data_IF_004702688314
#
_entry.id   IF_004702688314
#
_cell.length_a   1.000
_cell.length_b   1.000
_cell.length_c   1.000
_cell.angle_alpha   90.00
_cell.angle_beta   90.00
_cell.angle_gamma   90.00
#
_symmetry.space_group_name_H-M   'P 1'
#
loop_
_entity.id
_entity.type
_entity.pdbx_description
1 polymer ?
#
# COMPACT_ATOMS: atom_id res chain seq x y z
N UNK A 1 24.35 -20.65 -8.28
CA UNK A 1 24.99 -19.68 -7.95
C UNK A 1 24.16 -19.32 -6.32
N UNK A 2 24.27 -18.62 -5.11
CA UNK A 2 23.69 -18.79 -4.14
C UNK A 2 23.60 -17.45 -4.07
N UNK A 3 22.70 -17.02 -2.90
CA UNK A 3 22.24 -15.74 -2.27
C UNK A 3 21.88 -15.78 -1.48
N UNK A 4 22.81 -14.77 -0.38
CA UNK A 4 22.30 -14.28 1.28
C UNK A 4 20.81 -13.26 1.16
N UNK A 5 20.17 -13.57 1.69
CA UNK A 5 19.03 -13.00 2.02
C UNK A 5 18.89 -12.35 3.14
N UNK A 6 18.21 -11.29 3.29
CA UNK A 6 18.16 -10.83 5.00
C UNK A 6 16.17 -10.23 4.52
N UNK A 7 15.82 -10.75 5.20
CA UNK A 7 14.37 -10.07 5.06
C UNK A 7 14.01 -9.36 6.28
N UNK A 8 12.83 -8.01 6.41
CA UNK A 8 12.52 -7.18 7.02
C UNK A 8 11.97 -7.38 8.94
N UNK A 9 12.52 -8.38 9.41
CA UNK A 9 12.45 -9.06 10.31
C UNK A 9 13.26 -8.66 11.67
N UNK A 10 12.84 -8.79 12.72
CA UNK A 10 13.61 -8.68 13.73
C UNK A 10 14.38 -9.31 14.20
N UNK A 11 15.89 -9.91 13.41
CA UNK A 11 16.63 -11.14 13.48
C UNK A 11 17.51 -10.80 12.75
N UNK A 12 18.74 -10.95 13.19
CA UNK A 12 20.28 -10.89 12.41
C UNK A 12 20.59 -12.23 11.67
N UNK A 13 19.37 -13.46 11.44
CA UNK A 13 19.42 -14.22 10.64
C UNK A 13 19.21 -13.56 9.32
N UNK A 14 20.60 -14.66 8.46
CA UNK A 14 20.68 -14.35 6.78
C UNK A 14 20.50 -15.59 6.56
N UNK A 15 19.57 -15.80 5.38
CA UNK A 15 19.17 -16.98 5.05
C UNK A 15 19.57 -17.16 3.56
N UNK A 16 20.49 -18.81 3.26
CA UNK A 16 20.78 -19.17 1.94
C UNK A 16 19.97 -19.57 0.69
N UNK A 17 19.72 -18.96 -0.11
CA UNK A 17 18.84 -19.15 -1.21
C UNK A 17 19.54 -19.75 -2.65
N UNK A 18 19.32 -20.89 -3.41
CA UNK A 18 19.60 -20.87 -4.47
C UNK A 18 19.28 -20.00 -5.44
N UNK A 19 20.05 -19.39 -6.50
CA UNK A 19 19.55 -18.54 -7.73
C UNK A 19 18.60 -19.39 -8.50
N UNK A 20 17.69 -19.22 -9.06
CA UNK A 20 17.66 -19.67 -10.95
C UNK A 20 18.18 -19.51 -11.69
N UNK A 21 18.56 -20.22 -12.89
CA UNK A 21 19.33 -19.79 -13.53
C UNK A 21 18.98 -18.72 -15.17
N UNK A 22 17.47 -18.20 -14.30
CA UNK A 22 16.97 -17.52 -15.61
C UNK A 22 17.06 -16.08 -14.58
N UNK A 23 17.54 -15.63 -13.47
CA UNK A 23 17.89 -14.84 -12.29
C UNK A 23 19.46 -14.50 -12.26
N UNK A 24 20.50 -15.08 -12.69
CA UNK A 24 21.52 -15.40 -12.88
C UNK A 24 21.99 -13.81 -13.06
N UNK A 25 21.85 -13.19 -13.99
CA UNK A 25 22.46 -11.95 -14.75
C UNK A 25 21.32 -10.88 -14.04
N UNK A 26 20.47 -10.71 -12.95
CA UNK A 26 19.35 -9.56 -13.09
C UNK A 26 19.64 -9.79 -11.66
N UNK A 27 19.96 -10.80 -10.52
CA UNK A 27 20.55 -10.76 -9.35
C UNK A 27 21.69 -10.08 -8.44
N UNK A 28 21.95 -9.19 -7.50
CA UNK A 28 22.78 -8.67 -7.44
C UNK A 28 23.01 -8.43 -6.00
N UNK A 29 23.75 -8.15 -5.09
CA UNK A 29 23.48 -7.56 -4.15
C UNK A 29 22.81 -5.86 -3.71
N UNK A 30 22.17 -6.24 -3.41
CA UNK A 30 20.83 -4.80 -3.17
C UNK A 30 19.31 -5.25 -3.41
N UNK A 31 19.86 -6.19 -4.48
CA UNK A 31 18.33 -6.51 -5.59
C UNK A 31 17.64 -7.47 -4.38
N UNK A 32 16.03 -6.32 -4.62
CA UNK A 32 15.16 -6.87 -4.12
C UNK A 32 14.17 -8.10 -4.43
N UNK A 33 14.23 -9.48 -4.04
CA UNK A 33 13.59 -10.96 -3.81
C UNK A 33 12.08 -11.37 -3.31
N UNK A 34 11.43 -12.02 -4.01
CA UNK A 34 10.67 -12.99 -3.24
C UNK A 34 11.29 -14.58 -3.22
N UNK A 35 11.49 -14.71 -1.24
CA UNK A 35 12.24 -16.04 -1.27
C UNK A 35 10.99 -16.44 0.16
N UNK A 36 10.97 -17.80 0.10
CA UNK A 36 9.81 -18.64 1.07
C UNK A 36 10.49 -18.49 2.29
N UNK A 37 9.82 -17.94 3.14
CA UNK A 37 10.38 -18.10 4.65
C UNK A 37 9.11 -18.63 5.43
N UNK A 38 9.46 -19.88 5.70
CA UNK A 38 8.47 -21.30 6.39
C UNK A 38 7.82 -21.22 5.79
N UNK A 39 6.73 -20.87 5.74
CA UNK A 39 5.09 -21.34 4.72
C UNK A 39 4.53 -20.03 3.87
N UNK A 40 5.61 -19.26 3.91
CA UNK A 40 5.36 -17.74 3.07
C UNK A 40 6.18 -17.41 2.66
N UNK A 41 5.87 -16.84 1.51
CA UNK A 41 6.64 -15.90 0.48
C UNK A 41 6.89 -14.27 1.02
N UNK A 42 8.20 -14.04 0.79
CA UNK A 42 8.28 -12.95 1.83
C UNK A 42 9.08 -12.09 0.78
N UNK A 43 9.19 -10.68 0.41
CA UNK A 43 10.04 -9.63 0.15
C UNK A 43 11.55 -9.73 1.18
N UNK A 44 12.48 -10.01 0.67
CA UNK A 44 13.66 -9.46 1.43
C UNK A 44 14.94 -9.12 0.33
N UNK A 45 16.20 -8.72 1.13
CA UNK A 45 16.77 -8.23 -0.23
C UNK A 45 18.43 -9.14 -0.03
N UNK A 46 18.91 -9.38 -1.37
CA UNK A 46 19.67 -9.59 -1.09
C UNK A 46 21.50 -8.83 -0.78
N UNK A 47 22.04 -9.82 0.54
CA UNK A 47 22.97 -9.07 0.72
C UNK A 47 24.54 -9.41 0.63
N UNK A 48 24.59 -10.53 -0.64
CA UNK A 48 25.56 -11.33 -1.34
C UNK A 48 25.25 -12.29 -2.13
N UNK A 49 26.44 -12.39 -3.22
CA UNK A 49 26.06 -13.44 -4.13
C UNK A 49 27.62 -14.29 -3.85
N UNK A 50 27.54 -15.79 -3.98
CA UNK A 50 28.49 -16.57 -3.83
C UNK A 50 28.29 -17.85 -4.65
N UNK A 51 29.58 -18.06 -5.10
CA UNK A 51 29.61 -19.53 -5.99
C UNK A 51 28.85 -20.59 -4.96
N UNK A 52 29.17 -20.77 -4.15
CA UNK A 52 28.70 -22.07 -2.95
C UNK A 52 28.34 -21.47 -2.16
N UNK A 53 27.39 -22.24 -1.63
CA UNK A 53 26.54 -21.96 -0.43
C UNK A 53 27.50 -22.36 0.76
N UNK A 54 26.55 -21.19 1.69
CA UNK A 54 27.32 -21.19 3.23
C UNK A 54 27.06 -22.54 4.49
N UNK A 55 25.54 -22.56 3.72
CA UNK A 55 24.79 -23.27 4.80
C UNK A 55 24.40 -24.79 4.16
N UNK A 56 25.09 -25.62 5.15
CA UNK A 56 24.97 -27.15 4.25
C UNK A 56 23.84 -27.66 4.72
N UNK A 57 22.31 -26.85 4.91
CA UNK A 57 21.57 -27.76 5.32
C UNK A 57 20.11 -27.85 3.55
N UNK A 58 18.82 -27.75 3.93
CA UNK A 58 18.03 -27.56 2.64
C UNK A 58 17.71 -26.32 1.98
N UNK A 59 18.57 -26.08 1.08
CA UNK A 59 18.60 -24.76 0.18
C UNK A 59 17.22 -24.58 -0.12
N UNK A 60 16.41 -23.52 -0.35
CA UNK A 60 15.60 -22.79 -0.89
C UNK A 60 15.40 -22.49 -1.85
N UNK A 61 14.56 -22.39 -3.13
CA UNK A 61 15.16 -21.41 -4.52
C UNK A 61 14.15 -19.85 -4.00
N UNK A 62 15.27 -18.92 -4.86
CA UNK A 62 14.48 -17.73 -5.37
C UNK A 62 12.98 -18.30 -5.90
N UNK A 63 12.23 -17.40 -5.59
CA UNK A 63 10.81 -17.57 -6.21
C UNK A 63 11.08 -16.07 -7.63
N UNK A 64 11.39 -15.27 -7.09
CA UNK A 64 11.33 -14.22 -7.94
C UNK A 64 12.05 -12.38 -8.00
N UNK A 65 12.46 -11.71 -9.11
CA UNK A 65 12.54 -10.68 -8.45
C UNK A 65 11.61 -9.77 -8.01
N UNK A 66 11.25 -8.62 -7.63
CA UNK A 66 10.20 -7.90 -7.16
C UNK A 66 10.12 -6.94 -8.23
N UNK A 67 11.31 -6.19 -8.01
CA UNK A 67 11.28 -4.59 -8.55
C UNK A 67 12.78 -4.82 -9.64
N UNK A 68 12.67 -4.73 -10.52
CA UNK A 68 14.18 -4.23 -11.54
C UNK A 68 14.06 -2.82 -11.31
N UNK A 69 14.11 -1.95 -11.18
CA UNK A 69 14.47 -0.54 -11.04
C UNK A 69 14.32 0.03 -9.81
N UNK A 70 14.12 -1.41 -8.71
CA UNK A 70 14.58 -0.76 -6.99
C UNK A 70 15.83 -1.38 -7.27
N UNK A 71 17.01 -0.89 -7.72
CA UNK A 71 18.38 -0.37 -7.44
C UNK A 71 19.08 0.35 -6.53
N UNK A 72 19.59 -0.36 -5.38
CA UNK A 72 20.05 0.86 -4.34
C UNK A 72 21.50 1.39 -4.75
N UNK A 73 22.03 2.43 -4.55
CA UNK A 73 22.59 2.91 -5.35
C UNK A 73 24.05 2.00 -4.44
N UNK A 74 25.34 1.82 -4.71
CA UNK A 74 26.12 1.56 -3.40
C UNK A 74 26.51 2.28 -2.45
N UNK A 75 26.36 3.38 -3.10
CA UNK A 75 26.98 4.27 -1.92
C UNK A 75 25.89 4.84 -0.49
N UNK A 76 24.60 3.88 -0.96
CA UNK A 76 23.40 4.12 -0.08
C UNK A 76 23.40 2.72 0.73
N UNK A 77 23.84 1.33 -0.04
CA UNK A 77 23.62 0.59 0.58
C UNK A 77 25.22 0.20 1.32
N UNK A 78 26.39 0.78 1.39
CA UNK A 78 27.13 0.76 1.96
C UNK A 78 26.73 1.62 3.39
N UNK A 79 26.23 2.19 3.23
CA UNK A 79 25.34 3.69 4.36
C UNK A 79 24.76 2.62 5.54
N UNK A 80 24.06 1.95 4.64
CA UNK A 80 22.94 1.09 5.28
C UNK A 80 23.32 -0.59 6.01
N UNK A 81 24.53 -0.40 5.35
CA UNK A 81 25.50 -1.48 6.11
C UNK A 81 25.94 -1.21 7.36
N UNK A 82 26.69 0.26 6.60
CA UNK A 82 27.24 0.92 7.85
C UNK A 82 26.33 1.09 9.14
N UNK A 83 25.59 1.61 9.12
CA UNK A 83 24.25 1.71 10.37
C UNK A 83 23.65 0.45 11.02
N UNK A 84 23.82 -0.86 9.78
CA UNK A 84 23.32 -1.76 10.74
C UNK A 84 24.69 -2.34 11.92
N UNK A 85 25.81 -2.04 11.24
CA UNK A 85 26.84 -2.93 12.07
C UNK A 85 27.52 -1.89 13.48
N UNK A 86 27.30 -0.24 13.00
CA UNK A 86 27.64 0.55 14.00
C UNK A 86 26.15 0.21 15.09
N UNK A 87 25.26 0.85 15.11
CA UNK A 87 23.65 0.67 15.39
C UNK A 87 23.66 -0.04 15.79
N UNK A 88 23.81 -1.67 15.61
CA UNK A 88 23.70 -3.07 16.14
C UNK A 88 22.56 -3.39 15.96
N UNK A 89 21.91 -3.22 15.03
CA UNK A 89 20.87 -3.27 14.30
C UNK A 89 20.64 -4.18 12.89
N UNK A 90 19.55 -5.11 13.11
CA UNK A 90 19.51 -6.34 12.02
C UNK A 90 18.97 -5.50 10.67
N UNK A 91 20.08 -5.87 9.97
CA UNK A 91 20.26 -5.07 8.59
C UNK A 91 19.12 -4.78 7.20
N UNK A 92 17.73 -6.14 7.63
CA UNK A 92 16.22 -6.18 7.48
C UNK A 92 15.55 -5.15 7.87
N UNK A 93 15.93 -4.61 9.37
CA UNK A 93 15.08 -3.40 9.89
C UNK A 93 15.81 -2.10 9.30
N UNK A 94 16.63 -1.90 9.03
CA UNK A 94 17.53 -0.91 8.60
C UNK A 94 16.99 -0.27 7.02
N UNK A 95 17.00 -1.32 6.22
CA UNK A 95 16.43 -1.90 5.40
C UNK A 95 14.89 -1.29 4.88
N UNK A 96 14.19 -1.87 5.88
CA UNK A 96 12.36 -1.44 6.13
C UNK A 96 12.49 -0.35 6.37
N UNK A 97 13.28 0.17 6.97
CA UNK A 97 13.28 2.04 7.51
C UNK A 97 13.64 2.70 6.54
N UNK A 98 14.60 2.22 6.13
CA UNK A 98 15.20 3.10 4.72
C UNK A 98 14.83 3.34 3.30
N UNK A 99 13.72 2.40 3.18
CA UNK A 99 13.36 1.94 1.89
C UNK A 99 11.54 2.01 2.12
N UNK A 100 11.11 2.57 0.91
CA UNK A 100 9.89 2.97 0.66
C UNK A 100 9.11 1.32 0.57
N UNK A 101 8.57 1.56 1.93
CA UNK A 101 7.42 -0.31 1.86
C UNK A 101 6.77 -0.22 0.77
N UNK A 102 6.75 0.15 -0.15
CA UNK A 102 6.23 -0.39 -1.75
C UNK A 102 6.75 -1.67 -2.46
N UNK A 103 8.32 -1.92 -1.69
CA UNK A 103 8.39 -3.02 -2.06
C UNK A 103 7.80 -4.57 -1.03
N UNK A 104 7.71 -4.08 0.03
CA UNK A 104 6.49 -5.54 0.68
C UNK A 104 5.16 -5.68 -0.16
N UNK A 105 4.63 -4.14 -0.14
CA UNK A 105 3.56 -4.80 -0.74
C UNK A 105 2.92 -2.96 -1.29
N UNK A 106 2.42 -3.22 -2.95
CA UNK A 106 2.02 -2.59 -3.55
C UNK A 106 1.20 -1.39 -2.82
N UNK A 107 1.62 0.14 -2.97
CA UNK A 107 0.68 1.20 -2.45
C UNK A 107 -0.82 1.10 -2.77
N UNK A 108 -1.72 1.06 -2.59
CA UNK A 108 -2.99 0.90 -2.28
C UNK A 108 -3.93 1.93 -0.87
N UNK A 109 -3.82 3.23 -1.69
CA UNK A 109 -4.23 4.23 -0.87
C UNK A 109 -6.07 3.62 -0.47
N UNK A 110 -6.72 4.24 0.63
CA UNK A 110 -7.74 4.21 0.72
C UNK A 110 -8.80 4.93 0.49
N UNK A 111 -9.69 4.57 -0.32
CA UNK A 111 -11.02 5.48 -1.17
C UNK A 111 -11.72 5.95 0.03
N UNK A 112 -11.78 7.06 -0.71
CA UNK A 112 -12.99 7.97 0.33
C UNK A 112 -14.26 8.24 -0.53
N UNK A 113 -15.37 7.83 -0.24
CA UNK A 113 -16.58 7.99 -0.74
C UNK A 113 -17.26 9.72 -0.58
N UNK A 114 -16.92 10.35 -1.85
CA UNK A 114 -17.94 11.72 -2.25
C UNK A 114 -19.17 11.41 -2.96
N UNK A 115 -20.05 11.98 -2.63
CA UNK A 115 -21.77 12.31 -3.24
C UNK A 115 -21.24 13.53 -4.16
N UNK A 116 -22.08 13.76 -4.82
CA UNK A 116 -22.68 14.70 -5.68
C UNK A 116 -23.74 14.47 -6.22
N UNK A 117 -24.99 15.96 -6.28
CA UNK A 117 -26.29 15.44 -6.40
C UNK A 117 -26.70 15.23 -8.24
N UNK A 118 -27.49 15.03 -8.51
CA UNK A 118 -27.69 14.86 -9.75
C UNK A 118 -29.11 15.66 -10.37
N UNK A 119 -29.13 15.77 -11.71
CA UNK A 119 -30.49 16.58 -12.29
C UNK A 119 -31.78 15.76 -11.81
N UNK A 120 -31.57 14.65 -11.76
CA UNK A 120 -32.84 13.97 -10.91
C UNK A 120 -32.86 14.48 -9.41
N UNK A 121 -32.09 14.54 -8.76
CA UNK A 121 -32.59 15.04 -7.13
C UNK A 121 -32.72 16.14 -7.00
N UNK A 122 -32.37 16.70 -7.66
CA UNK A 122 -32.32 18.28 -7.97
C UNK A 122 -34.06 18.84 -7.78
N UNK A 123 -34.65 17.50 -9.42
CA UNK A 123 -35.88 17.87 -9.75
C UNK A 123 -36.94 17.11 -8.24
N UNK A 124 -36.56 16.02 -7.97
CA UNK A 124 -37.37 15.69 -6.74
C UNK A 124 -36.89 16.04 -5.70
N UNK A 125 -36.45 17.15 -5.27
CA UNK A 125 -36.01 18.04 -3.88
C UNK A 125 -37.30 18.72 -4.06
N UNK A 126 -38.16 19.16 -4.49
CA UNK A 126 -39.51 20.11 -4.47
C UNK A 126 -40.41 19.12 -3.62
N UNK A 127 -40.84 18.15 -4.81
CA UNK A 127 -41.46 16.88 -4.14
C UNK A 127 -41.13 15.97 -3.03
N UNK A 128 -40.59 16.47 -2.13
CA UNK A 128 -39.52 14.94 -1.60
C UNK A 128 -40.60 14.95 -0.01
N UNK A 129 -40.75 13.41 -0.27
CA UNK A 129 -41.38 12.39 1.24
C UNK A 129 -41.05 13.32 2.16
N UNK A 130 -41.87 14.26 2.75
CA UNK A 130 -42.11 14.52 4.01
C UNK A 130 -41.46 13.57 5.19
N UNK A 131 -41.54 11.85 5.12
CA UNK A 131 -41.73 10.92 6.02
C UNK A 131 -39.95 10.56 6.01
N UNK A 132 -39.02 10.96 4.65
CA UNK A 132 -37.77 10.56 5.11
C UNK A 132 -36.81 12.06 5.20
N UNK A 133 -36.96 12.62 6.57
CA UNK A 133 -36.12 13.89 6.68
C UNK A 133 -34.88 13.85 6.78
N UNK A 134 -34.32 12.88 7.19
CA UNK A 134 -32.65 13.07 6.88
C UNK A 134 -32.12 13.13 5.51
N UNK A 135 -32.85 12.12 4.51
CA UNK A 135 -32.58 12.30 2.60
C UNK A 135 -33.09 13.88 2.25
N UNK A 136 -34.02 13.87 2.82
CA UNK A 136 -34.57 15.33 2.59
C UNK A 136 -33.16 16.47 3.10
N UNK A 137 -32.59 16.55 3.79
CA UNK A 137 -31.89 17.30 4.46
C UNK A 137 -30.50 17.16 3.74
N UNK A 138 -29.82 15.77 3.57
CA UNK A 138 -28.56 15.80 2.79
C UNK A 138 -28.36 16.42 1.51
N UNK A 139 -29.92 16.29 0.49
CA UNK A 139 -29.93 16.90 -0.71
C UNK A 139 -30.43 17.80 -0.85
N UNK A 140 -31.16 18.97 0.22
CA UNK A 140 -30.83 20.46 0.25
C UNK A 140 -29.74 20.91 0.29
N UNK A 141 -28.63 20.11 1.34
CA UNK A 141 -26.97 20.75 1.89
C UNK A 141 -26.41 20.45 0.20
N UNK A 142 -26.68 19.11 -0.27
CA UNK A 142 -26.03 19.00 -1.81
C UNK A 142 -26.39 20.35 -2.79
N UNK A 143 -27.69 20.41 -2.98
CA UNK A 143 -27.99 21.29 -3.87
C UNK A 143 -27.54 22.72 -3.90
N UNK A 144 -26.89 23.05 -2.89
CA UNK A 144 -25.94 24.21 -2.31
C UNK A 144 -24.83 23.90 -2.86
N UNK A 145 -24.22 23.01 -3.05
CA UNK A 145 -22.22 22.05 -3.18
C UNK A 145 -22.62 22.24 -5.15
N UNK A 146 -21.64 22.45 -5.49
CA UNK A 146 -21.17 22.15 -6.95
C UNK A 146 -20.22 21.39 -6.89
N UNK A 147 -19.32 20.70 -6.45
CA UNK A 147 -18.30 20.28 -6.13
C UNK A 147 -18.89 18.84 -5.32
N UNK A 148 -18.25 17.99 -5.74
CA UNK A 148 -18.43 16.17 -5.22
C UNK A 148 -18.77 16.37 -3.65
N UNK A 149 -19.17 16.03 -2.28
CA UNK A 149 -18.81 16.11 -1.18
C UNK A 149 -18.08 15.06 -0.28
N UNK A 150 -17.39 15.03 0.34
CA UNK A 150 -16.94 13.94 1.30
C UNK A 150 -18.62 13.17 2.00
N UNK A 151 -18.50 12.27 1.85
CA UNK A 151 -19.60 11.66 2.80
C UNK A 151 -19.98 11.72 4.34
N UNK A 152 -18.13 11.71 4.65
CA UNK A 152 -18.26 11.87 6.05
C UNK A 152 -18.17 13.26 6.76
N UNK A 153 -18.48 14.23 5.80
CA UNK A 153 -18.65 15.94 6.15
C UNK A 153 -19.62 16.15 6.49
N UNK A 154 -20.75 14.93 5.88
CA UNK A 154 -22.69 15.21 5.82
C UNK A 154 -23.03 14.83 7.65
N UNK A 155 -21.99 14.70 8.27
CA UNK A 155 -22.47 13.97 9.91
C UNK A 155 -23.77 15.20 10.22
N UNK A 156 -23.51 16.22 10.43
CA UNK A 156 -24.47 17.59 10.51
C UNK A 156 -25.97 17.24 9.91
N UNK A 157 -25.82 16.92 9.12
CA UNK A 157 -27.22 16.42 8.00
C UNK A 157 -27.97 15.06 8.12
N UNK A 158 -27.16 13.87 8.84
CA UNK A 158 -27.38 12.60 9.04
C UNK A 158 -26.99 11.99 10.02
N UNK A 159 -27.47 11.07 10.92
CA UNK A 159 -26.47 10.25 12.04
C UNK A 159 -26.13 9.28 11.55
N UNK A 160 -26.25 8.75 10.41
CA UNK A 160 -25.74 7.84 9.13
C UNK A 160 -25.32 8.14 7.80
N UNK A 161 -24.59 9.55 7.43
CA UNK A 161 -24.58 9.62 6.45
C UNK A 161 -24.52 8.65 5.36
N UNK A 162 -23.38 7.63 5.37
CA UNK A 162 -23.14 6.75 4.15
C UNK A 162 -24.58 5.99 3.92
N UNK A 163 -25.15 5.61 4.89
CA UNK A 163 -26.76 4.80 4.70
C UNK A 163 -27.63 5.27 4.09
N UNK A 164 -28.10 6.55 4.45
CA UNK A 164 -28.81 7.75 3.55
C UNK A 164 -28.48 8.23 2.39
N UNK A 165 -27.14 8.26 1.77
CA UNK A 165 -26.35 8.07 0.38
C UNK A 165 -26.22 7.38 -0.30
N UNK A 166 -26.32 5.94 0.47
CA UNK A 166 -26.56 4.71 -0.28
C UNK A 166 -27.73 4.50 -0.61
N UNK A 167 -29.15 4.92 -0.11
CA UNK A 167 -30.39 4.88 -0.40
C UNK A 167 -30.83 6.11 -1.27
N UNK A 168 -30.05 7.29 -1.33
CA UNK A 168 -30.82 8.40 -2.48
C UNK A 168 -29.75 7.47 -3.61
N UNK A 169 -28.75 7.02 -3.71
CA UNK A 169 -27.79 6.53 -5.14
C UNK A 169 -28.33 5.34 -5.12
N UNK A 170 -29.27 4.36 -4.88
CA UNK A 170 -30.01 3.33 -4.98
C UNK A 170 -31.70 4.36 -5.79
N UNK A 171 -31.61 5.26 -5.01
CA UNK A 171 -32.91 6.35 -5.64
C UNK A 171 -33.01 7.09 -7.00
N UNK A 172 -31.46 7.06 -7.46
CA UNK A 172 -30.74 7.42 -8.66
C UNK A 172 -30.96 9.09 -8.33
N UNK A 173 -31.05 9.60 -7.19
CA UNK A 173 -30.61 10.92 -6.86
C UNK A 173 -29.50 11.33 -6.66
N UNK A 174 -28.75 10.70 -6.59
CA UNK A 174 -27.16 11.52 -5.97
C UNK A 174 -26.07 10.25 -6.80
N UNK A 175 -25.15 10.85 -7.14
CA UNK A 175 -24.09 9.83 -7.81
C UNK A 175 -22.77 9.64 -6.63
N UNK A 176 -22.55 8.76 -6.67
CA UNK A 176 -21.35 8.20 -5.83
C UNK A 176 -20.10 8.24 -6.17
N UNK A 177 -18.93 9.20 -6.16
CA UNK A 177 -17.80 8.41 -6.27
C UNK A 177 -16.95 8.15 -5.22
N UNK A 178 -15.54 7.40 -5.90
CA UNK A 178 -14.36 6.80 -4.82
C UNK A 178 -13.66 7.70 -5.43
N UNK A 179 -12.50 8.54 -4.53
CA UNK A 179 -11.42 8.84 -4.89
C UNK A 179 -10.53 8.33 -4.04
N UNK A 180 -9.27 8.23 -4.34
CA UNK A 180 -8.24 7.55 -3.41
C UNK A 180 -7.90 8.85 -2.23
N UNK A 181 -8.05 8.55 -0.91
CA UNK A 181 -7.33 9.52 -0.04
C UNK A 181 -5.58 9.64 -0.30
N UNK A 182 -5.34 10.71 -0.85
CA UNK A 182 -3.52 10.45 -1.24
C UNK A 182 -3.19 11.61 0.46
N UNK A 183 -2.78 11.42 1.08
CA UNK A 183 -1.76 12.13 2.25
C UNK A 183 -0.60 12.64 1.22
N UNK A 184 -0.38 14.11 1.29
CA UNK A 184 0.72 14.23 0.80
C UNK A 184 1.77 14.55 2.23
N UNK A 185 2.73 13.60 1.97
CA UNK A 185 3.61 13.55 3.06
C UNK A 185 4.55 15.08 3.23
N UNK A 186 4.33 16.34 2.63
CA UNK A 186 4.84 17.44 2.85
C UNK A 186 3.64 18.28 2.95
N UNK A 187 2.62 18.16 3.11
CA UNK A 187 1.64 19.04 3.46
C UNK A 187 1.30 18.97 5.13
N UNK A 188 2.31 18.81 6.20
CA UNK A 188 2.01 18.56 7.51
C UNK A 188 2.38 20.40 8.16
#
# INVERSE_FOLDING_TARGET
MFARVSFPISSFKIFTYKIPEFLYDIIEPGSCVNAPIKRRLQAGFVIAVNAEPVYKGKILEIDSIRENDFHLPTELWQTLEWISRYYITPIGQVLKAAVPNSFIKAYQPQNVQFVKINSAGLKKLQDFDKSKPAQKRILKALSCIEEPVKTASLKEFATSPHTVCRQLDKAGMIKTIFQPNITDPFDI
#
